data_IF_853930495068
#
_entry.id   IF_853930495068
#
_cell.length_a   1.000
_cell.length_b   1.000
_cell.length_c   1.000
_cell.angle_alpha   90.00
_cell.angle_beta   90.00
_cell.angle_gamma   90.00
#
_symmetry.space_group_name_H-M   'P 1'
#
loop_
_entity.id
_entity.type
_entity.pdbx_description
1 polymer ?
#
# COMPACT_ATOMS: atom_id res chain seq x y z
N UNK A 1 23.68 -7.15 44.46
CA UNK A 1 23.18 -5.90 45.32
C UNK A 1 24.29 -5.08 45.63
N UNK A 2 24.22 -3.90 45.15
CA UNK A 2 25.77 -3.23 45.88
C UNK A 2 25.89 -2.26 47.04
N UNK A 3 24.34 -2.63 47.70
CA UNK A 3 24.51 -2.34 49.03
C UNK A 3 25.32 -2.60 49.86
N UNK A 4 25.85 -4.07 49.94
CA UNK A 4 26.82 -4.69 50.30
C UNK A 4 27.94 -4.39 50.23
N UNK A 5 28.49 -3.69 49.33
CA UNK A 5 29.92 -3.28 48.79
C UNK A 5 29.57 -1.37 49.54
N UNK A 6 28.67 -1.09 49.80
CA UNK A 6 28.30 -0.04 50.73
C UNK A 6 28.67 0.45 52.17
N UNK A 7 28.13 -1.29 52.21
CA UNK A 7 28.04 -1.13 53.88
C UNK A 7 29.74 -1.63 54.34
N UNK A 8 30.38 -2.18 53.44
CA UNK A 8 31.82 -2.04 53.15
C UNK A 8 33.15 -1.15 53.48
N UNK A 9 32.13 0.05 53.14
CA UNK A 9 32.37 1.45 53.24
C UNK A 9 32.58 2.18 54.89
N UNK A 10 31.67 1.50 55.98
CA UNK A 10 31.05 2.37 56.97
C UNK A 10 31.80 3.22 57.72
N UNK A 11 33.44 1.89 57.66
CA UNK A 11 34.45 2.25 58.88
C UNK A 11 34.97 3.29 57.69
N UNK A 12 34.86 3.81 56.59
CA UNK A 12 35.96 4.78 55.84
C UNK A 12 34.94 6.17 55.88
N UNK A 13 36.02 7.21 55.69
CA UNK A 13 34.65 8.47 55.99
C UNK A 13 34.18 9.00 54.74
N UNK A 14 32.81 9.67 55.31
CA UNK A 14 31.85 9.77 54.27
C UNK A 14 31.46 10.72 52.75
N UNK A 15 33.01 10.95 52.99
CA UNK A 15 33.08 11.03 51.65
C UNK A 15 33.55 10.15 50.09
N UNK A 16 33.54 9.22 50.50
CA UNK A 16 34.26 7.98 49.94
C UNK A 16 32.77 7.57 49.51
N UNK A 17 32.02 7.05 50.64
CA UNK A 17 30.29 6.62 50.89
C UNK A 17 29.88 7.40 49.28
N UNK A 18 29.39 8.87 50.00
CA UNK A 18 29.17 9.94 48.75
C UNK A 18 29.34 9.46 47.44
N UNK A 19 30.97 9.06 46.96
CA UNK A 19 31.54 9.05 45.53
C UNK A 19 30.79 7.93 45.12
N UNK A 20 31.01 6.78 46.12
CA UNK A 20 30.05 5.64 45.30
C UNK A 20 28.96 5.46 44.89
N UNK A 21 28.01 6.31 45.76
CA UNK A 21 25.99 6.50 45.77
C UNK A 21 26.72 7.86 44.44
N UNK A 22 27.07 8.37 44.28
CA UNK A 22 26.33 9.36 42.98
C UNK A 22 27.34 8.28 41.68
N UNK A 23 28.55 7.30 41.73
CA UNK A 23 28.49 6.67 40.48
C UNK A 23 27.72 5.91 40.50
N UNK A 24 27.44 4.67 41.69
CA UNK A 24 26.23 4.01 41.36
C UNK A 24 24.71 4.52 40.32
N UNK A 25 24.47 5.82 41.11
CA UNK A 25 23.12 6.57 40.34
C UNK A 25 23.67 6.89 39.13
N UNK A 26 24.81 7.67 39.09
CA UNK A 26 25.09 8.17 37.56
C UNK A 26 25.20 6.53 36.42
N UNK A 27 25.52 5.45 36.97
CA UNK A 27 25.83 4.41 35.81
C UNK A 27 24.75 3.81 36.17
N UNK A 28 23.72 3.67 36.92
CA UNK A 28 21.78 2.95 36.55
C UNK A 28 21.23 4.19 35.85
N UNK A 29 21.23 5.72 36.19
CA UNK A 29 20.62 6.17 34.76
C UNK A 29 21.71 6.04 33.69
N UNK A 30 23.10 5.93 33.58
CA UNK A 30 23.43 5.46 32.28
C UNK A 30 23.02 4.56 31.23
N UNK A 31 22.85 3.58 31.94
CA UNK A 31 22.54 2.16 31.76
C UNK A 31 20.86 2.13 31.15
N UNK A 32 20.30 2.86 31.88
CA UNK A 32 18.76 3.05 31.87
C UNK A 32 18.61 3.67 30.54
N UNK A 33 19.20 5.05 29.83
CA UNK A 33 19.35 5.70 29.29
C UNK A 33 19.66 5.13 27.76
N UNK A 34 20.60 4.65 27.63
CA UNK A 34 21.00 3.64 26.66
C UNK A 34 20.10 2.68 26.68
N UNK A 35 19.16 1.70 27.06
CA UNK A 35 18.73 0.53 27.13
C UNK A 35 17.42 1.53 26.18
N UNK A 36 16.87 2.54 26.77
CA UNK A 36 15.87 3.15 26.18
C UNK A 36 16.33 3.97 25.18
N UNK A 37 17.27 4.52 24.96
CA UNK A 37 17.65 4.57 23.52
C UNK A 37 17.43 3.78 22.50
N UNK A 38 18.13 2.26 22.52
CA UNK A 38 18.05 1.01 21.80
C UNK A 38 16.42 0.61 21.54
N UNK A 39 15.70 0.87 22.61
CA UNK A 39 14.16 0.75 22.06
C UNK A 39 13.42 1.72 21.47
N UNK A 40 13.81 3.05 21.82
CA UNK A 40 13.52 4.50 21.02
C UNK A 40 14.04 3.62 19.39
N UNK A 41 14.87 3.59 19.39
CA UNK A 41 15.59 3.46 17.95
C UNK A 41 14.70 2.64 17.00
N UNK A 42 14.82 1.23 17.94
CA UNK A 42 14.14 0.17 17.14
C UNK A 42 12.37 0.64 17.18
N UNK A 43 11.96 1.16 17.72
CA UNK A 43 10.54 1.40 17.44
C UNK A 43 10.17 2.53 16.65
N UNK A 44 11.01 3.29 16.07
CA UNK A 44 11.22 4.33 15.77
C UNK A 44 11.39 3.46 13.55
N UNK A 45 12.68 2.64 14.12
CA UNK A 45 12.81 2.08 12.73
C UNK A 45 11.45 1.12 12.25
N UNK A 46 10.98 0.40 13.62
CA UNK A 46 9.61 -0.48 12.91
C UNK A 46 8.19 0.25 12.28
N UNK A 47 8.52 2.01 12.72
CA UNK A 47 7.22 2.46 11.73
C UNK A 47 7.76 2.96 10.90
N UNK A 48 8.79 3.36 10.05
CA UNK A 48 9.57 3.16 9.10
C UNK A 48 9.20 2.51 7.96
N UNK A 49 9.83 1.28 8.24
CA UNK A 49 9.56 -0.14 7.29
C UNK A 49 8.13 -0.06 6.93
N UNK A 50 7.72 -0.16 8.15
CA UNK A 50 5.79 -0.25 7.64
C UNK A 50 5.21 0.51 6.52
N UNK A 51 5.74 1.88 6.80
CA UNK A 51 5.44 2.70 5.71
C UNK A 51 5.83 2.34 4.40
N UNK A 52 7.09 2.20 4.80
CA UNK A 52 7.68 1.68 2.96
C UNK A 52 7.20 0.35 2.59
N UNK A 53 7.08 -0.33 3.28
CA UNK A 53 6.41 -1.88 2.45
C UNK A 53 4.83 -1.23 2.19
N UNK A 54 3.76 -0.44 3.30
CA UNK A 54 3.16 -0.20 2.41
C UNK A 54 2.86 0.75 0.81
N UNK A 55 3.65 1.92 0.85
CA UNK A 55 4.17 2.30 -0.13
C UNK A 55 4.32 1.70 -1.11
N UNK A 56 5.41 0.51 -1.38
CA UNK A 56 6.08 -0.05 -2.28
C UNK A 56 4.70 -1.06 -2.39
N UNK A 57 3.74 -1.81 -1.85
CA UNK A 57 2.75 -2.45 -1.99
C UNK A 57 2.11 -2.16 -2.96
N UNK A 58 1.48 -0.92 -2.41
CA UNK A 58 0.23 -0.25 -3.61
C UNK A 58 0.98 0.38 -4.63
N UNK A 59 2.21 0.57 -4.68
CA UNK A 59 2.70 0.87 -6.54
C UNK A 59 2.94 -0.90 -6.82
N UNK A 60 3.13 -1.60 -6.51
CA UNK A 60 3.21 -2.71 -7.38
C UNK A 60 2.25 -3.44 -7.22
N UNK A 61 0.81 -3.47 -6.66
CA UNK A 61 -0.24 -3.47 -6.87
C UNK A 61 -0.73 -3.20 -8.55
N UNK A 62 -0.77 -1.47 -7.81
CA UNK A 62 -1.04 -0.55 -9.16
C UNK A 62 -0.31 -0.64 -10.78
N UNK A 63 0.82 -1.49 -10.39
CA UNK A 63 1.52 -1.45 -11.29
C UNK A 63 1.16 -2.80 -12.82
N UNK A 64 1.06 -3.81 -11.16
CA UNK A 64 1.03 -5.05 -11.74
C UNK A 64 -0.96 -4.96 -12.48
N UNK A 65 -2.00 -4.36 -12.03
CA UNK A 65 -3.13 -3.33 -12.55
C UNK A 65 -3.05 -3.20 -13.84
N UNK A 66 -1.94 -1.94 -13.84
CA UNK A 66 -2.19 -1.23 -15.55
C UNK A 66 -1.18 -2.21 -16.45
N UNK A 67 -0.49 -3.22 -15.65
CA UNK A 67 0.04 -4.40 -17.31
C UNK A 67 -1.30 -5.25 -17.47
N UNK A 68 -1.85 -5.90 -16.03
CA UNK A 68 -2.85 -6.20 -17.07
C UNK A 68 -4.07 -5.92 -17.72
N UNK A 69 -4.51 -4.19 -17.56
CA UNK A 69 -5.04 -3.59 -18.41
C UNK A 69 -4.75 -3.63 -19.83
N UNK A 70 -3.57 -3.50 -19.56
CA UNK A 70 -2.71 -3.24 -21.41
C UNK A 70 -2.79 -4.34 -22.06
N UNK A 71 -2.43 -5.35 -21.48
CA UNK A 71 -2.59 -6.68 -22.06
C UNK A 71 -4.16 -7.06 -22.62
N UNK A 72 -5.06 -6.56 -21.43
CA UNK A 72 -6.18 -6.49 -21.95
C UNK A 72 -6.85 -6.04 -23.32
N UNK A 73 -6.20 -4.45 -23.27
CA UNK A 73 -6.97 -3.41 -24.34
C UNK A 73 -6.17 -3.72 -25.81
N UNK A 74 -4.65 -4.23 -25.58
CA UNK A 74 -4.15 -5.15 -26.80
C UNK A 74 -4.93 -6.11 -26.93
N UNK A 75 -5.45 -7.03 -26.39
CA UNK A 75 -6.13 -8.22 -26.75
C UNK A 75 -7.20 -7.82 -27.58
N UNK A 76 -8.04 -6.71 -27.26
CA UNK A 76 -9.36 -6.52 -27.51
C UNK A 76 -8.98 -5.37 -29.24
N UNK A 77 -8.00 -4.46 -28.90
CA UNK A 77 -7.51 -4.05 -29.80
C UNK A 77 -6.94 -4.67 -31.22
N UNK A 78 -7.97 -5.06 -32.16
CA UNK A 78 -7.50 -6.16 -33.22
C UNK A 78 -6.39 -5.58 -34.52
N UNK A 79 -6.79 -4.15 -34.44
CA UNK A 79 -6.40 -3.57 -36.07
C UNK A 79 -5.07 -2.89 -35.35
N UNK A 80 -4.45 -2.89 -34.19
CA UNK A 80 -3.76 -1.64 -33.39
C UNK A 80 -3.21 -0.91 -34.02
N UNK A 81 -4.77 -0.68 -34.07
CA UNK A 81 -4.89 1.21 -34.04
C UNK A 81 -4.78 2.53 -33.30
N UNK A 82 -4.67 1.39 -31.91
CA UNK A 82 -4.39 2.12 -30.55
C UNK A 82 -5.82 2.56 -29.89
N UNK A 83 -6.94 1.72 -30.50
CA UNK A 83 -8.13 2.59 -29.65
C UNK A 83 -9.13 1.28 -30.40
N UNK A 84 -10.33 1.44 -29.53
CA UNK A 84 -10.93 0.37 -29.32
C UNK A 84 -12.90 1.20 -30.08
N UNK A 85 -13.11 0.84 -31.09
CA UNK A 85 -14.00 1.23 -31.75
C UNK A 85 -15.42 0.31 -30.90
N UNK A 86 -16.99 0.95 -31.61
CA UNK A 86 -17.97 0.26 -31.06
C UNK A 86 -18.21 -1.44 -31.17
N UNK A 87 -17.99 -1.53 -32.50
CA UNK A 87 -18.21 -2.44 -32.93
C UNK A 87 -17.46 -3.60 -32.54
N UNK A 88 -15.92 -3.59 -32.56
CA UNK A 88 -14.78 -4.49 -31.76
C UNK A 88 -15.07 -4.65 -30.20
N UNK A 89 -15.47 -3.19 -29.49
CA UNK A 89 -15.67 -3.51 -28.45
C UNK A 89 -17.33 -4.61 -28.00
N UNK A 90 -18.38 -4.70 -29.15
CA UNK A 90 -19.23 -5.15 -28.83
C UNK A 90 -18.91 -6.97 -29.57
N UNK A 91 -18.18 -6.97 -30.38
CA UNK A 91 -17.75 -8.21 -31.19
C UNK A 91 -17.03 -9.18 -29.92
N UNK A 92 -16.28 -8.42 -29.17
CA UNK A 92 -15.13 -8.82 -27.81
C UNK A 92 -16.09 -9.36 -26.50
N UNK A 93 -17.22 -8.04 -26.30
CA UNK A 93 -17.95 -8.36 -24.98
C UNK A 93 -18.78 -9.93 -25.22
N UNK A 94 -18.91 -10.71 -26.74
CA UNK A 94 -19.24 -11.89 -27.30
C UNK A 94 -18.59 -13.06 -26.76
N UNK A 95 -17.29 -12.70 -26.58
CA UNK A 95 -16.49 -13.67 -25.97
C UNK A 95 -16.36 -13.84 -24.42
N UNK A 96 -16.54 -14.89 -24.08
CA UNK A 96 -16.72 -15.70 -23.14
C UNK A 96 -15.25 -15.38 -22.14
N UNK A 97 -14.04 -15.26 -22.51
CA UNK A 97 -12.99 -14.88 -21.74
C UNK A 97 -12.76 -13.20 -21.83
N UNK A 98 -13.06 -12.41 -22.44
CA UNK A 98 -13.25 -11.10 -22.30
C UNK A 98 -14.28 -10.46 -21.19
N UNK A 99 -15.66 -11.87 -21.03
CA UNK A 99 -16.19 -11.15 -19.98
C UNK A 99 -16.17 -11.94 -18.97
N UNK A 100 -15.62 -12.96 -18.51
CA UNK A 100 -14.79 -12.90 -17.48
C UNK A 100 -13.68 -12.08 -16.91
N UNK A 101 -12.77 -11.66 -17.69
CA UNK A 101 -12.02 -10.49 -17.01
C UNK A 101 -12.91 -9.33 -16.55
N UNK A 102 -13.85 -9.19 -17.17
CA UNK A 102 -14.59 -7.72 -16.77
C UNK A 102 -15.05 -8.39 -15.23
N UNK A 103 -15.75 -9.49 -15.07
CA UNK A 103 -16.30 -9.73 -14.32
C UNK A 103 -15.29 -10.09 -12.90
N UNK A 104 -13.99 -10.47 -13.34
CA UNK A 104 -12.93 -10.76 -12.12
C UNK A 104 -12.63 -9.06 -11.72
N UNK A 105 -12.55 -8.25 -12.74
CA UNK A 105 -12.61 -6.46 -12.26
C UNK A 105 -13.81 -6.03 -11.40
N UNK A 106 -14.84 -6.89 -11.53
CA UNK A 106 -16.57 -6.48 -10.64
C UNK A 106 -16.98 -5.43 -11.74
N UNK A 107 -16.83 -5.47 -12.95
CA UNK A 107 -17.46 -4.80 -13.68
C UNK A 107 -18.46 -5.45 -14.94
N UNK A 108 -19.41 -4.72 -14.49
CA UNK A 108 -20.62 -5.67 -15.04
C UNK A 108 -21.28 -5.10 -16.34
N UNK A 109 -20.88 -6.16 -16.76
CA UNK A 109 -20.97 -6.23 -18.29
C UNK A 109 -22.18 -6.58 -19.41
N UNK A 110 -23.40 -6.32 -18.34
CA UNK A 110 -24.79 -6.97 -19.05
C UNK A 110 -25.12 -5.92 -20.52
N UNK A 111 -24.49 -4.50 -20.65
CA UNK A 111 -25.14 -3.92 -21.16
C UNK A 111 -23.37 -3.28 -21.91
N UNK A 112 -22.85 -3.66 -22.83
CA UNK A 112 -21.68 -3.26 -23.88
C UNK A 112 -22.30 -1.67 -24.48
N UNK A 113 -23.15 -1.54 -24.66
CA UNK A 113 -23.09 -0.18 -25.15
C UNK A 113 -23.60 0.79 -23.77
N UNK A 114 -23.62 0.38 -23.01
CA UNK A 114 -23.91 1.56 -21.40
C UNK A 114 -22.42 1.50 -21.25
N UNK A 115 -21.78 0.26 -21.33
CA UNK A 115 -20.59 0.36 -20.99
C UNK A 115 -19.64 1.20 -22.16
N UNK A 116 -19.48 0.92 -22.91
CA UNK A 116 -18.67 1.80 -23.95
C UNK A 116 -18.94 3.34 -23.73
N UNK A 117 -20.17 4.11 -23.85
CA UNK A 117 -20.14 5.34 -23.46
C UNK A 117 -19.91 5.40 -21.69
N UNK A 118 -19.97 4.76 -21.09
CA UNK A 118 -18.52 5.25 -19.74
C UNK A 118 -17.76 5.18 -19.73
N UNK A 119 -16.94 4.73 -20.73
CA UNK A 119 -15.24 4.65 -20.86
C UNK A 119 -15.28 5.96 -21.97
N UNK A 120 -15.92 6.03 -23.15
CA UNK A 120 -16.05 7.10 -24.25
C UNK A 120 -16.15 8.29 -23.16
N UNK A 121 -15.31 8.88 -22.77
CA UNK A 121 -15.92 10.10 -21.60
C UNK A 121 -15.86 11.86 -23.07
N UNK A 122 -14.88 11.41 -23.58
CA UNK A 122 -14.86 12.47 -24.73
C UNK A 122 -15.63 12.56 -26.10
N UNK A 123 -16.50 11.47 -26.22
CA UNK A 123 -17.90 11.44 -27.39
C UNK A 123 -16.92 11.12 -28.35
N UNK A 124 -15.20 10.62 -28.75
CA UNK A 124 -14.78 10.46 -29.85
C UNK A 124 -15.74 9.17 -30.87
N UNK A 125 -16.30 8.28 -30.10
CA UNK A 125 -16.68 7.26 -30.74
C UNK A 125 -16.04 5.89 -31.00
N UNK A 126 -14.56 6.02 -30.00
CA UNK A 126 -13.37 5.71 -29.81
C UNK A 126 -13.02 5.46 -28.72
N UNK A 127 -12.49 4.51 -27.93
CA UNK A 127 -12.09 4.73 -26.68
C UNK A 127 -10.49 4.31 -26.99
N UNK A 128 -9.83 5.34 -26.48
CA UNK A 128 -8.48 5.19 -26.64
C UNK A 128 -7.67 4.47 -25.04
N UNK A 129 -6.87 4.19 -25.10
CA UNK A 129 -5.55 3.46 -24.15
C UNK A 129 -6.04 3.86 -23.03
N UNK A 130 -5.88 5.52 -23.22
CA UNK A 130 -5.86 6.18 -21.48
C UNK A 130 -7.12 6.39 -20.96
N UNK A 131 -8.30 5.97 -21.99
CA UNK A 131 -9.96 6.33 -21.59
C UNK A 131 -10.11 5.15 -21.15
N UNK A 132 -9.67 3.76 -21.64
CA UNK A 132 -9.93 2.35 -21.06
C UNK A 132 -8.85 2.55 -19.81
N UNK A 133 -7.67 2.70 -19.73
CA UNK A 133 -7.19 2.27 -18.46
C UNK A 133 -7.77 3.36 -17.18
N UNK A 134 -8.28 4.26 -17.54
CA UNK A 134 -9.19 5.39 -16.41
C UNK A 134 -9.90 5.19 -16.08
N UNK A 135 -11.07 4.70 -16.95
CA UNK A 135 -12.72 4.17 -17.17
C UNK A 135 -12.75 3.15 -16.26
N UNK A 136 -11.62 1.81 -16.46
CA UNK A 136 -12.03 0.86 -15.70
C UNK A 136 -11.38 0.92 -14.04
N UNK A 137 -10.47 1.42 -14.01
CA UNK A 137 -10.59 1.74 -12.99
C UNK A 137 -11.17 2.89 -12.22
N UNK A 138 -12.18 3.98 -12.61
CA UNK A 138 -12.65 4.82 -12.21
C UNK A 138 -13.70 3.60 -11.84
N UNK A 139 -14.86 3.07 -12.38
CA UNK A 139 -15.74 2.28 -12.25
C UNK A 139 -15.37 0.67 -11.69
N UNK A 140 -14.17 0.72 -11.32
CA UNK A 140 -13.46 -0.11 -10.47
C UNK A 140 -13.53 -0.08 -8.70
N UNK A 141 -13.35 1.77 -8.81
CA UNK A 141 -12.98 2.69 -7.63
C UNK A 141 -14.80 2.61 -6.90
N UNK A 142 -15.97 2.73 -7.91
CA UNK A 142 -16.73 3.07 -7.38
C UNK A 142 -17.47 1.64 -7.19
N UNK A 143 -17.55 0.36 -7.71
CA UNK A 143 -17.66 -0.93 -7.20
C UNK A 143 -17.50 -1.18 -5.75
N UNK A 144 -16.13 -0.51 -5.44
CA UNK A 144 -15.50 -1.18 -4.13
C UNK A 144 -16.09 0.12 -3.16
N UNK A 145 -16.44 1.07 -3.43
CA UNK A 145 -16.77 2.20 -2.55
C UNK A 145 -18.31 1.68 -2.31
N UNK A 146 -19.49 1.09 -3.11
CA UNK A 146 -20.73 0.66 -3.25
C UNK A 146 -20.36 -0.38 -2.38
N UNK A 147 -20.23 -1.78 -2.77
CA UNK A 147 -19.90 -2.60 -1.60
C UNK A 147 -19.18 -2.42 -0.03
N UNK A 148 -18.51 -1.68 0.36
CA UNK A 148 -18.13 -1.08 1.50
C UNK A 148 -19.57 -0.69 2.14
N UNK A 149 -20.34 0.40 1.40
CA UNK A 149 -21.26 1.10 1.90
C UNK A 149 -22.84 0.09 2.02
N UNK A 150 -22.72 -0.66 1.44
CA UNK A 150 -24.44 -2.02 1.53
C UNK A 150 -23.56 -2.75 2.54
N UNK A 151 -22.10 -3.05 3.46
CA UNK A 151 -22.08 -3.75 3.87
C UNK A 151 -22.23 -3.24 5.57
#
# INVERSE_FOLDING_TARGET
DWATYYDALENLNVFYRLIFVVFITFSLFAVVNIVTGVFVESALESNQADREIIVHEEIGQKKKYLSEMKELFEEMDRDDTGCINAEEFESRLADERVVAYFNAMKLDVTDATMLFRLLDYDGSGEIGIDEFLNGVYKLQGESRALDMAIM
#
